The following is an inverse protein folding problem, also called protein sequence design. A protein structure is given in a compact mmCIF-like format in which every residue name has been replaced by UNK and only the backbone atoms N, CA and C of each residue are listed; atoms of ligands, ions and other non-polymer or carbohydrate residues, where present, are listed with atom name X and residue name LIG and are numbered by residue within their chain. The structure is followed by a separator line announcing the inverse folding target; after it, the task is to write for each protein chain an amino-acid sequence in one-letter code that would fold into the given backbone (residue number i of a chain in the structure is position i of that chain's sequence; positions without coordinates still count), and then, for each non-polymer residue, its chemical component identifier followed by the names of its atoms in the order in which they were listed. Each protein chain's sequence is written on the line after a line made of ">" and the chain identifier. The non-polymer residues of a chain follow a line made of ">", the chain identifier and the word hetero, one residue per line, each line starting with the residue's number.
data_IF_320624765444
#
_entry.id   IF_320624765444
#
_cell.length_a   1.000
_cell.length_b   1.000
_cell.length_c   1.000
_cell.angle_alpha   90.00
_cell.angle_beta   90.00
_cell.angle_gamma   90.00
#
_symmetry.space_group_name_H-M   'P 1'
#
loop_
_entity.id
_entity.type
_entity.pdbx_description
1 polymer ?
#
# COMPACT_ATOMS: atom_id res chain seq x y z
N UNK A 1 60.52 52.27 36.60
CA UNK A 1 61.31 50.81 37.01
C UNK A 1 60.16 49.82 36.47
N UNK A 2 60.04 49.91 34.18
CA UNK A 2 59.99 48.50 34.04
C UNK A 2 60.34 47.18 34.17
N UNK A 3 60.18 46.71 34.44
CA UNK A 3 60.55 44.94 34.40
C UNK A 3 59.54 44.25 32.88
N UNK A 4 60.77 44.71 31.88
CA UNK A 4 60.48 43.71 31.08
C UNK A 4 60.97 42.54 31.08
N UNK A 5 59.88 41.31 31.09
CA UNK A 5 59.87 39.72 30.58
C UNK A 5 61.07 39.49 29.29
N UNK A 6 62.12 39.36 29.60
CA UNK A 6 63.08 38.56 28.25
C UNK A 6 62.54 36.66 28.22
N UNK A 7 61.18 37.02 27.49
CA UNK A 7 61.16 35.83 26.75
C UNK A 7 62.03 35.29 25.78
N UNK A 8 62.67 33.83 25.72
CA UNK A 8 64.13 33.32 25.38
C UNK A 8 63.16 32.58 24.23
N UNK A 9 64.17 33.05 22.73
CA UNK A 9 63.75 32.44 21.45
C UNK A 9 63.59 30.61 21.25
N UNK A 10 63.90 30.16 22.76
CA UNK A 10 63.14 28.54 22.15
C UNK A 10 62.15 28.51 23.12
N UNK A 11 61.58 29.19 23.60
CA UNK A 11 59.97 29.28 23.77
C UNK A 11 59.08 29.69 22.93
N UNK A 12 59.50 30.50 21.82
CA UNK A 12 58.12 30.76 20.45
C UNK A 12 58.51 29.74 19.68
N UNK A 13 59.63 28.97 19.70
CA UNK A 13 59.79 27.99 18.54
C UNK A 13 58.62 27.10 18.67
N UNK A 14 59.03 26.43 20.23
CA UNK A 14 57.86 24.95 20.43
C UNK A 14 56.70 25.66 20.63
N UNK A 15 55.90 27.01 20.82
CA UNK A 15 54.66 27.21 20.73
C UNK A 15 54.11 27.28 19.39
N UNK A 16 54.74 27.70 18.49
CA UNK A 16 54.57 27.51 16.64
C UNK A 16 54.39 26.60 16.37
N UNK A 17 55.56 25.10 16.81
CA UNK A 17 55.69 24.07 16.65
C UNK A 17 54.19 23.45 16.95
N UNK A 18 53.60 23.56 18.23
CA UNK A 18 52.34 22.84 18.78
C UNK A 18 51.23 23.45 18.00
N UNK A 19 51.23 24.93 18.27
CA UNK A 19 50.12 25.32 17.29
C UNK A 19 50.31 25.09 15.70
N UNK A 20 51.40 24.96 14.72
CA UNK A 20 51.11 23.83 13.74
C UNK A 20 51.29 22.63 13.76
N UNK A 21 50.98 21.91 14.53
CA UNK A 21 50.74 20.44 14.86
C UNK A 21 49.18 20.45 15.18
N UNK A 22 48.98 21.31 15.97
CA UNK A 22 47.22 21.53 16.31
C UNK A 22 46.44 21.82 14.95
N UNK A 23 47.09 22.76 14.10
CA UNK A 23 45.92 23.27 13.31
C UNK A 23 46.53 22.18 11.78
N UNK A 24 47.31 21.42 11.84
CA UNK A 24 47.17 20.50 10.97
C UNK A 24 46.69 19.30 10.72
N UNK A 25 46.05 19.08 12.72
CA UNK A 25 45.43 18.06 12.74
C UNK A 25 43.64 18.36 12.85
N UNK A 26 43.58 19.61 12.91
CA UNK A 26 42.35 20.25 12.75
C UNK A 26 42.05 19.95 11.40
N UNK A 27 42.86 20.57 10.67
CA UNK A 27 42.54 20.99 8.80
C UNK A 27 42.30 18.84 8.27
N UNK A 28 42.99 17.71 9.04
CA UNK A 28 42.93 16.40 8.57
C UNK A 28 41.63 16.28 9.37
N UNK A 29 41.56 16.21 10.84
CA UNK A 29 39.82 16.26 10.86
C UNK A 29 38.66 16.38 10.05
N UNK A 30 38.88 17.86 9.45
CA UNK A 30 37.76 18.46 8.98
C UNK A 30 37.54 17.91 7.37
N UNK A 31 38.78 17.49 6.59
CA UNK A 31 38.85 17.02 5.66
C UNK A 31 38.31 15.18 6.03
N UNK A 32 38.65 14.91 6.98
CA UNK A 32 38.22 13.27 7.31
C UNK A 32 36.69 13.31 6.90
N UNK A 33 35.66 14.16 8.20
CA UNK A 33 34.46 14.49 7.94
C UNK A 33 33.63 15.05 7.03
N UNK A 34 34.45 15.88 5.90
CA UNK A 34 33.94 16.08 4.80
C UNK A 34 33.83 15.56 3.86
N UNK A 35 35.04 14.00 4.01
CA UNK A 35 34.82 13.18 2.69
C UNK A 35 33.84 12.18 3.09
N UNK A 36 33.68 11.68 4.49
CA UNK A 36 32.53 10.92 4.82
C UNK A 36 31.41 11.66 4.11
N UNK A 37 31.29 12.92 4.50
CA UNK A 37 29.67 13.83 4.27
C UNK A 37 29.60 13.91 2.36
N UNK A 38 30.78 13.51 1.58
CA UNK A 38 30.54 13.46 0.46
C UNK A 38 30.40 12.28 -0.37
N UNK A 39 30.85 11.37 0.39
CA UNK A 39 30.72 10.20 -0.29
C UNK A 39 29.60 9.62 0.03
N UNK A 40 28.61 9.56 1.11
CA UNK A 40 27.24 8.82 1.89
C UNK A 40 26.11 9.10 0.41
N UNK A 41 25.87 10.01 0.57
CA UNK A 41 24.86 10.33 -0.60
C UNK A 41 24.76 9.81 -1.61
N UNK A 42 26.15 8.96 -2.55
CA UNK A 42 26.55 8.73 -3.55
C UNK A 42 26.37 6.65 -3.62
N UNK A 43 25.85 6.10 -2.35
CA UNK A 43 26.34 4.97 -1.78
C UNK A 43 24.75 4.26 -2.25
N UNK A 44 24.89 3.11 -2.36
CA UNK A 44 23.34 2.27 -3.05
C UNK A 44 22.95 1.40 -2.14
N UNK A 45 24.13 0.69 -1.10
CA UNK A 45 23.85 -0.15 -0.55
C UNK A 45 23.90 0.11 1.09
N UNK A 46 23.53 -0.45 1.89
CA UNK A 46 23.74 -0.14 3.64
C UNK A 46 25.18 -0.83 3.57
N UNK A 47 25.09 -1.76 3.48
CA UNK A 47 26.48 -2.92 3.19
C UNK A 47 27.70 -1.34 3.06
N UNK A 48 27.35 -0.90 2.05
CA UNK A 48 28.97 -0.15 0.88
C UNK A 48 28.90 1.43 2.02
N UNK A 49 27.65 1.35 2.88
CA UNK A 49 27.76 3.19 3.09
C UNK A 49 28.77 2.31 4.58
N UNK A 50 28.36 1.12 5.35
CA UNK A 50 28.74 1.04 6.82
C UNK A 50 30.16 0.47 6.78
N UNK A 51 30.45 -0.09 5.62
CA UNK A 51 32.01 -0.43 5.12
C UNK A 51 32.60 1.15 4.87
N UNK A 52 32.53 1.88 4.12
CA UNK A 52 32.90 3.32 3.94
C UNK A 52 32.93 3.86 5.42
N UNK A 53 31.99 4.17 6.09
CA UNK A 53 31.58 4.29 7.40
C UNK A 53 33.21 3.99 8.06
N UNK A 54 33.02 2.10 8.40
CA UNK A 54 34.18 1.57 9.12
C UNK A 54 35.51 1.98 8.58
N UNK A 55 35.64 2.04 7.38
CA UNK A 55 37.08 2.58 6.71
C UNK A 55 37.65 3.92 7.25
N UNK A 56 36.99 4.60 6.98
CA UNK A 56 36.85 6.16 7.27
C UNK A 56 37.47 6.65 8.54
N UNK A 57 36.65 5.88 9.84
CA UNK A 57 36.84 5.94 11.28
C UNK A 57 38.09 5.46 11.57
N UNK A 58 38.48 4.05 11.09
CA UNK A 58 39.88 3.69 11.42
C UNK A 58 40.80 4.73 10.38
N UNK A 59 40.88 5.68 9.73
CA UNK A 59 41.78 5.80 8.94
C UNK A 59 41.68 7.61 9.53
N UNK A 60 40.58 7.77 10.59
CA UNK A 60 40.58 9.18 11.12
C UNK A 60 41.42 9.20 12.73
N UNK A 61 40.61 7.61 13.57
CA UNK A 61 41.36 7.55 14.54
C UNK A 61 42.16 6.69 14.58
N UNK A 62 43.96 7.65 14.54
CA UNK A 62 45.20 6.67 14.11
C UNK A 62 45.49 6.05 15.68
N UNK A 63 45.12 5.62 16.97
CA UNK A 63 44.79 5.10 17.92
C UNK A 63 43.86 3.60 17.83
N UNK A 64 43.05 4.18 17.02
CA UNK A 64 41.89 2.62 17.19
C UNK A 64 42.50 1.62 16.33
N UNK A 65 41.95 0.75 17.18
CA UNK A 65 42.67 -1.18 17.32
C UNK A 65 41.16 -1.51 16.49
N UNK A 66 39.82 -1.53 16.68
CA UNK A 66 39.07 -1.95 16.07
C UNK A 66 37.74 -0.97 16.25
N UNK A 67 36.97 -1.32 15.12
CA UNK A 67 35.88 -0.21 14.76
C UNK A 67 34.35 -1.15 14.18
N UNK A 68 33.26 -1.12 15.06
CA UNK A 68 32.16 -1.86 15.29
C UNK A 68 31.33 -0.56 15.02
N UNK A 69 30.06 -1.15 14.04
CA UNK A 69 29.15 -0.61 13.36
C UNK A 69 27.69 -1.67 14.00
N UNK A 70 27.08 -1.23 14.69
CA UNK A 70 25.77 -2.13 14.68
C UNK A 70 24.81 -1.09 14.16
N UNK A 71 23.98 -1.63 13.32
CA UNK A 71 22.34 -0.94 12.47
C UNK A 71 20.99 -2.17 12.57
N UNK A 72 20.37 -1.61 13.30
CA UNK A 72 18.99 -2.43 13.21
C UNK A 72 17.87 -2.21 12.34
N UNK A 73 17.51 -3.46 12.10
CA UNK A 73 15.98 -3.10 11.65
C UNK A 73 14.95 -2.58 12.45
N UNK A 74 14.24 -1.45 12.40
CA UNK A 74 13.22 -0.58 12.99
C UNK A 74 13.00 -0.91 14.31
N UNK A 75 13.03 -1.97 14.75
CA UNK A 75 12.26 -2.68 16.17
C UNK A 75 13.74 -3.38 16.96
N UNK A 76 14.43 -3.17 16.62
CA UNK A 76 15.75 -3.55 17.11
C UNK A 76 15.52 -5.33 17.80
N UNK A 77 14.96 -5.91 16.74
CA UNK A 77 14.81 -7.69 16.81
C UNK A 77 15.62 -8.56 16.07
N UNK A 78 16.58 -7.57 14.71
CA UNK A 78 17.62 -7.93 14.26
C UNK A 78 18.26 -7.26 14.16
N UNK A 79 19.74 -7.36 14.12
CA UNK A 79 21.25 -5.80 13.75
C UNK A 79 21.79 -6.43 12.94
N UNK A 80 22.62 -5.55 12.83
CA UNK A 80 24.09 -6.18 11.91
C UNK A 80 25.10 -5.27 12.62
N UNK A 81 26.37 -6.44 12.68
CA UNK A 81 27.52 -5.60 12.89
C UNK A 81 28.38 -5.51 12.01
N UNK A 82 29.30 -4.92 11.72
CA UNK A 82 30.05 -4.67 10.68
C UNK A 82 31.35 -4.08 11.52
N UNK A 83 32.32 -5.11 11.48
CA UNK A 83 33.38 -4.53 12.72
C UNK A 83 34.76 -4.83 11.40
N UNK A 84 35.65 -3.88 12.20
CA UNK A 84 37.17 -4.67 11.28
C UNK A 84 38.00 -4.07 12.25
N UNK A 85 39.25 -4.63 12.28
CA UNK A 85 40.41 -4.58 12.80
C UNK A 85 41.60 -3.71 12.03
N UNK A 86 41.85 -3.00 12.59
CA UNK A 86 43.17 -1.99 11.56
C UNK A 86 43.54 -2.61 11.00
N UNK A 87 44.40 -4.13 11.04
CA UNK A 87 44.91 -4.73 10.17
C UNK A 87 43.94 -6.05 9.03
N UNK A 88 42.91 -6.27 9.84
CA UNK A 88 42.03 -6.70 9.33
C UNK A 88 41.28 -6.75 8.18
N UNK A 89 40.45 -7.63 7.79
CA UNK A 89 39.36 -7.44 6.76
C UNK A 89 37.78 -7.09 7.27
N UNK A 90 37.24 -6.55 6.58
CA UNK A 90 35.69 -6.38 7.26
C UNK A 90 34.69 -7.72 7.68
N UNK A 91 34.36 -7.56 8.50
CA UNK A 91 33.91 -8.91 8.77
C UNK A 91 32.14 -8.03 9.29
N UNK A 92 30.99 -8.98 8.58
CA UNK A 92 29.90 -8.88 8.94
C UNK A 92 28.97 -10.29 9.18
N UNK A 93 28.53 -9.70 10.28
CA UNK A 93 28.06 -10.83 11.03
C UNK A 93 26.14 -10.45 11.64
N UNK A 94 25.19 -11.27 11.39
CA UNK A 94 24.02 -10.93 11.31
C UNK A 94 24.06 -10.81 13.49
N UNK A 95 23.34 -10.47 14.07
CA UNK A 95 23.13 -10.47 15.48
C UNK A 95 21.83 -10.33 15.24
N UNK A 96 21.52 -10.80 17.11
CA UNK A 96 19.94 -10.61 17.45
C UNK A 96 19.58 -9.13 17.61
N UNK A 97 18.37 -8.75 18.84
CA UNK A 97 17.87 -8.13 19.14
C UNK A 97 18.76 -7.29 20.17
N UNK A 98 18.60 -6.26 20.51
CA UNK A 98 19.41 -5.27 21.82
C UNK A 98 20.31 -5.73 22.61
N UNK A 99 19.46 -7.04 22.83
CA UNK A 99 19.74 -7.94 24.40
C UNK A 99 21.45 -8.95 23.56
N UNK A 100 21.79 -8.89 22.53
CA UNK A 100 22.87 -9.34 22.12
C UNK A 100 23.87 -8.10 21.57
N UNK A 101 23.64 -7.09 22.25
CA UNK A 101 24.71 -6.16 21.84
C UNK A 101 25.82 -6.68 23.66
N UNK A 102 27.00 -6.41 23.69
CA UNK A 102 27.84 -6.58 24.87
C UNK A 102 27.01 -5.97 26.00
N UNK A 103 26.80 -6.13 27.56
CA UNK A 103 26.55 -5.57 28.38
C UNK A 103 27.09 -4.20 28.42
N UNK A 104 28.78 -3.88 27.94
CA UNK A 104 29.15 -2.65 28.03
C UNK A 104 28.43 -1.53 27.80
N UNK A 105 27.50 -1.91 26.49
CA UNK A 105 26.86 -1.29 25.57
C UNK A 105 25.48 -1.40 25.52
N UNK A 106 24.69 -1.81 26.57
CA UNK A 106 23.60 -2.23 26.84
C UNK A 106 22.92 -0.69 27.97
N UNK A 107 23.95 -0.60 28.80
CA UNK A 107 23.63 0.61 29.61
C UNK A 107 23.59 2.24 28.80
N UNK A 108 22.39 2.80 28.37
CA UNK A 108 22.31 3.82 28.27
C UNK A 108 23.15 4.04 26.53
N UNK A 109 22.51 3.09 25.62
CA UNK A 109 22.95 3.50 24.25
C UNK A 109 22.55 4.83 23.42
N UNK A 110 21.81 5.62 24.23
CA UNK A 110 21.19 6.80 23.52
C UNK A 110 22.13 7.89 24.17
N UNK A 111 23.06 7.86 24.49
CA UNK A 111 23.99 8.99 25.18
C UNK A 111 25.53 8.35 24.82
N UNK A 112 25.78 9.28 24.06
CA UNK A 112 27.65 8.92 23.51
C UNK A 112 28.26 8.79 25.06
N UNK A 113 29.58 8.05 25.03
CA UNK A 113 30.29 7.59 26.28
C UNK A 113 32.02 7.33 25.34
N UNK A 114 32.70 7.37 26.53
CA UNK A 114 33.84 7.18 26.72
C UNK A 114 34.10 6.58 27.80
N UNK A 115 34.34 5.29 27.98
CA UNK A 115 35.02 4.35 28.62
C UNK A 115 36.84 4.20 29.02
N UNK A 116 37.34 4.24 30.00
CA UNK A 116 38.34 3.71 30.16
C UNK A 116 39.21 2.53 30.28
N UNK A 117 39.95 2.70 29.31
CA UNK A 117 40.52 1.54 29.42
C UNK A 117 41.20 0.88 30.86
N UNK A 118 40.34 -0.54 31.27
CA UNK A 118 40.87 -1.39 32.23
C UNK A 118 42.21 -2.74 31.76
N UNK A 119 43.18 -2.18 32.31
CA UNK A 119 44.62 -3.05 32.07
C UNK A 119 44.52 -3.40 30.15
N UNK A 120 44.27 -5.12 30.06
CA UNK A 120 44.45 -5.35 28.72
C UNK A 120 43.58 -4.85 27.74
N UNK A 121 42.26 -4.04 28.00
CA UNK A 121 41.49 -3.66 27.00
C UNK A 121 42.11 -1.75 26.98
N UNK A 122 42.11 -1.44 25.96
CA UNK A 122 42.18 -0.17 25.36
C UNK A 122 41.01 0.89 25.45
N UNK A 123 41.40 2.06 25.47
CA UNK A 123 39.71 2.95 26.05
C UNK A 123 38.83 2.41 24.93
N UNK A 124 37.42 2.70 25.27
CA UNK A 124 36.53 2.67 24.56
C UNK A 124 35.90 4.08 24.13
N UNK A 125 35.29 4.34 22.99
CA UNK A 125 34.23 5.21 22.70
C UNK A 125 33.04 4.91 21.92
N UNK A 126 31.36 5.29 22.21
CA UNK A 126 30.82 4.88 21.87
C UNK A 126 29.61 6.51 21.11
N UNK A 127 28.81 6.06 19.96
CA UNK A 127 28.24 7.21 19.35
C UNK A 127 27.02 6.54 19.21
N UNK A 128 25.40 7.15 19.28
CA UNK A 128 24.43 6.76 18.88
C UNK A 128 24.10 7.07 17.55
N UNK A 129 23.92 6.34 16.91
CA UNK A 129 22.81 6.70 15.17
C UNK A 129 21.12 7.15 15.48
N UNK A 130 21.04 8.18 15.73
CA UNK A 130 19.50 8.14 16.10
C UNK A 130 18.96 8.84 14.89
N UNK A 131 17.65 8.56 14.81
CA UNK A 131 16.38 9.33 14.31
C UNK A 131 15.48 9.77 14.80
N UNK A 132 15.39 11.26 15.10
CA UNK A 132 15.18 12.03 16.46
C UNK A 132 15.35 11.41 17.73
N UNK A 133 14.41 10.22 18.10
CA UNK A 133 14.55 9.91 19.56
C UNK A 133 14.85 8.39 19.17
N UNK A 134 14.77 7.60 18.02
CA UNK A 134 14.52 6.25 17.70
C UNK A 134 16.15 5.81 17.22
N UNK A 135 16.90 4.91 18.03
CA UNK A 135 17.95 4.33 18.02
C UNK A 135 18.32 3.43 16.46
N UNK A 136 18.73 3.82 15.77
CA UNK A 136 19.27 2.96 14.12
C UNK A 136 20.33 2.30 14.32
N UNK A 137 21.23 2.66 15.37
CA UNK A 137 22.68 2.12 15.25
C UNK A 137 23.48 2.46 16.38
N UNK A 138 24.81 2.03 16.68
CA UNK A 138 25.64 2.43 17.75
C UNK A 138 27.20 2.52 16.76
N UNK A 139 28.02 3.45 16.94
CA UNK A 139 29.52 3.04 16.65
C UNK A 139 29.94 3.23 17.54
N UNK A 140 30.87 2.30 17.29
CA UNK A 140 32.15 1.76 18.57
C UNK A 140 33.18 1.89 18.17
N UNK A 141 33.96 2.55 18.90
CA UNK A 141 35.83 2.40 18.41
C UNK A 141 36.33 2.18 20.26
N UNK A 142 37.21 0.73 19.49
CA UNK A 142 38.11 0.43 20.52
C UNK A 142 39.30 0.88 20.49
N UNK A 143 40.08 1.37 21.37
CA UNK A 143 41.95 1.98 21.17
C UNK A 143 42.65 1.04 21.52
N UNK A 144 43.72 0.73 20.91
CA UNK A 144 45.07 0.18 21.21
C UNK A 144 45.49 0.26 22.72
N UNK A 145 45.73 -1.05 23.37
CA UNK A 145 45.71 -1.32 24.90
C UNK A 145 47.47 -0.40 25.05
N UNK A 146 47.69 0.46 25.72
CA UNK A 146 48.44 1.24 26.31
C UNK A 146 48.79 2.65 25.00
N UNK A 147 47.52 2.95 24.25
CA UNK A 147 47.75 4.36 23.51
C UNK A 147 46.93 5.26 24.69
N UNK A 148 47.33 6.33 24.48
CA UNK A 148 46.69 7.73 25.12
C UNK A 148 45.02 7.93 25.14
N UNK A 149 44.18 7.12 26.15
CA UNK A 149 43.01 7.44 25.59
C UNK A 149 42.06 8.78 24.86
N UNK A 150 40.99 8.64 24.47
CA UNK A 150 39.78 9.26 24.05
C UNK A 150 40.13 10.56 24.65
N UNK A 151 39.90 11.55 23.55
CA UNK A 151 39.37 12.71 24.25
C UNK A 151 37.65 13.37 24.31
N UNK A 152 37.20 14.01 24.69
CA UNK A 152 36.24 14.85 24.68
C UNK A 152 35.60 15.06 22.74
N UNK A 153 37.27 15.94 22.51
CA UNK A 153 37.05 15.89 21.25
C UNK A 153 36.71 14.86 20.11
N UNK A 154 37.39 13.63 20.56
CA UNK A 154 37.73 12.84 19.50
C UNK A 154 36.06 11.99 20.15
N UNK A 155 35.48 11.90 21.00
CA UNK A 155 33.99 11.84 20.77
C UNK A 155 33.48 12.94 20.37
N UNK A 156 33.33 14.43 20.37
CA UNK A 156 32.38 15.06 19.69
C UNK A 156 32.52 14.69 18.16
N UNK A 157 33.37 14.69 17.63
CA UNK A 157 34.34 14.31 16.45
C UNK A 157 33.23 12.53 15.96
N UNK A 158 33.59 11.91 16.93
CA UNK A 158 32.36 10.34 16.81
C UNK A 158 31.01 10.42 16.42
N UNK A 159 29.87 11.95 17.32
CA UNK A 159 28.77 12.09 17.71
C UNK A 159 28.93 12.56 16.04
N UNK A 160 29.45 13.25 15.31
CA UNK A 160 28.90 14.49 14.32
C UNK A 160 29.09 13.16 13.53
N UNK A 161 29.90 12.15 13.27
CA UNK A 161 29.71 10.65 12.27
C UNK A 161 28.69 10.05 12.52
N UNK A 162 27.93 10.16 13.11
CA UNK A 162 27.25 9.05 13.77
C UNK A 162 26.03 9.73 13.23
N UNK A 163 25.71 11.29 13.57
CA UNK A 163 24.40 12.38 13.02
C UNK A 163 24.70 11.74 11.42
N UNK A 164 25.79 11.89 10.70
CA UNK A 164 26.41 12.04 9.20
C UNK A 164 25.70 10.38 9.04
N UNK A 165 26.21 9.70 9.51
CA UNK A 165 25.42 8.05 9.41
C UNK A 165 24.23 7.73 9.25
N UNK A 166 23.46 8.59 10.57
CA UNK A 166 22.05 9.00 10.60
C UNK A 166 21.23 8.85 9.26
N UNK A 167 22.02 10.28 9.02
CA UNK A 167 20.90 10.84 7.68
C UNK A 167 21.28 10.12 6.37
N UNK A 168 22.62 9.37 5.91
CA UNK A 168 22.53 8.44 4.86
C UNK A 168 21.70 7.27 4.83
N UNK A 169 21.92 6.86 6.41
CA UNK A 169 20.52 5.21 6.56
C UNK A 169 18.86 6.27 5.94
N UNK A 170 18.91 7.08 6.44
CA UNK A 170 17.93 7.56 6.46
C UNK A 170 17.08 7.50 5.03
N UNK A 171 18.45 8.08 4.42
CA UNK A 171 18.07 9.30 2.76
C UNK A 171 18.37 7.56 2.02
N UNK A 172 18.83 7.00 2.28
CA UNK A 172 18.65 5.21 1.49
C UNK A 172 17.87 4.84 1.71
N UNK A 173 17.29 4.20 2.72
CA UNK A 173 15.80 3.66 2.77
C UNK A 173 14.90 3.98 2.55
N UNK A 174 14.66 5.92 2.54
CA UNK A 174 13.85 6.07 1.59
C UNK A 174 13.59 6.25 0.40
N UNK A 175 14.69 5.94 -0.17
CA UNK A 175 15.02 5.69 -1.94
C UNK A 175 14.23 4.52 -2.08
N UNK A 176 14.93 3.46 -1.38
CA UNK A 176 14.35 2.28 -1.30
C UNK A 176 13.10 1.73 -1.04
N UNK A 177 11.60 2.28 -0.29
CA UNK A 177 10.87 2.68 0.03
C UNK A 177 9.99 3.47 -1.31
N UNK A 178 10.66 4.20 -1.79
CA UNK A 178 10.29 5.10 -2.48
C UNK A 178 9.98 4.12 -4.20
N UNK A 179 11.12 3.37 -4.66
CA UNK A 179 12.17 2.74 -5.82
C UNK A 179 10.75 1.65 -5.70
N UNK A 180 10.35 0.56 -4.42
CA UNK A 180 9.64 -0.44 -4.31
C UNK A 180 7.90 0.39 -4.53
N UNK A 181 7.48 0.95 -3.99
CA UNK A 181 6.58 2.15 -3.89
C UNK A 181 6.26 2.54 -5.61
N UNK A 182 6.82 2.96 -6.18
CA UNK A 182 6.90 3.78 -7.55
C UNK A 182 6.49 1.95 -8.78
N UNK A 183 7.57 0.81 -7.97
CA UNK A 183 7.06 -0.03 -9.10
C UNK A 183 5.59 -0.99 -8.78
N UNK A 184 5.26 -0.94 -7.57
CA UNK A 184 4.17 -1.17 -6.96
C UNK A 184 3.02 -0.49 -7.67
N UNK A 185 3.17 0.45 -7.70
CA UNK A 185 2.42 1.16 -8.45
C UNK A 185 1.79 1.44 -9.81
N UNK A 186 3.05 1.03 -10.41
CA UNK A 186 2.71 0.40 -12.11
C UNK A 186 2.32 -1.27 -12.60
N UNK A 187 2.84 -1.63 -11.25
CA UNK A 187 2.68 -3.03 -11.26
C UNK A 187 0.53 -2.95 -11.18
N UNK A 188 0.10 -2.39 -10.13
CA UNK A 188 -1.40 -1.82 -10.21
C UNK A 188 -1.81 -1.01 -11.34
N UNK A 189 -1.42 0.25 -11.50
CA UNK A 189 -1.65 0.85 -13.23
C UNK A 189 -1.52 -0.79 -13.99
N UNK A 190 -1.32 -1.14 -14.07
CA UNK A 190 -1.05 -2.44 -15.16
C UNK A 190 -2.54 -3.44 -14.86
N UNK A 191 -2.82 -3.83 -13.79
CA UNK A 191 -3.48 -4.54 -13.41
C UNK A 191 -4.99 -4.03 -13.43
N UNK A 192 -5.03 -2.66 -13.24
CA UNK A 192 -6.08 -1.73 -13.50
C UNK A 192 -6.69 -1.72 -14.89
N UNK A 193 -5.45 -1.28 -15.81
CA UNK A 193 -5.64 -1.88 -17.65
C UNK A 193 -6.20 -2.63 -17.88
N UNK A 194 -5.82 -3.82 -17.44
CA UNK A 194 -6.16 -5.21 -17.72
C UNK A 194 -7.43 -5.39 -17.21
N UNK A 195 -7.90 -5.48 -16.36
CA UNK A 195 -9.37 -5.35 -14.93
C UNK A 195 -10.23 -4.40 -16.21
N UNK A 196 -10.04 -3.05 -16.78
CA UNK A 196 -11.11 -2.45 -17.89
C UNK A 196 -11.51 -3.21 -18.44
N UNK A 197 -10.26 -3.91 -19.50
CA UNK A 197 -10.55 -4.60 -20.77
C UNK A 197 -11.42 -6.02 -20.24
N UNK A 198 -12.14 -6.21 -18.89
CA UNK A 198 -13.15 -7.26 -18.88
C UNK A 198 -14.43 -6.17 -18.44
N UNK A 199 -14.64 -5.25 -18.38
CA UNK A 199 -16.18 -4.26 -17.94
C UNK A 199 -16.32 -4.25 -19.76
N UNK A 200 -17.34 -4.73 -20.04
CA UNK A 200 -18.19 -4.28 -21.53
C UNK A 200 -17.82 -2.75 -22.04
N UNK A 201 -17.60 -2.46 -23.06
CA UNK A 201 -17.83 -1.41 -23.78
C UNK A 201 -19.44 -1.46 -24.24
N UNK A 202 -20.26 -0.90 -23.88
CA UNK A 202 -21.30 -0.95 -24.14
C UNK A 202 -22.00 0.37 -25.28
N UNK A 203 -22.61 -0.15 -25.88
CA UNK A 203 -23.22 1.37 -26.33
C UNK A 203 -24.74 1.52 -25.71
N UNK A 204 -25.10 2.75 -26.16
CA UNK A 204 -25.73 3.43 -25.42
C UNK A 204 -27.43 2.98 -25.24
N UNK A 205 -27.66 2.04 -26.80
CA UNK A 205 -28.32 0.91 -27.03
C UNK A 205 -27.98 -0.29 -27.68
N UNK A 206 -28.84 -1.37 -26.86
CA UNK A 206 -28.65 -2.61 -27.60
C UNK A 206 -30.23 -3.39 -27.51
N UNK A 207 -30.64 -3.71 -28.74
CA UNK A 207 -31.34 -4.88 -28.85
C UNK A 207 -32.60 -4.33 -28.44
N UNK A 208 -32.81 -3.00 -28.93
CA UNK A 208 -34.11 -1.64 -28.16
C UNK A 208 -34.36 -1.41 -26.68
N UNK A 209 -33.84 -1.48 -25.71
CA UNK A 209 -32.69 -1.21 -24.25
C UNK A 209 -31.83 0.50 -24.92
N UNK A 210 -32.23 1.10 -24.22
CA UNK A 210 -31.39 2.13 -23.49
C UNK A 210 -30.28 1.34 -22.13
N UNK A 211 -28.77 1.46 -22.46
CA UNK A 211 -28.54 1.35 -21.45
C UNK A 211 -26.88 2.30 -20.90
N UNK A 212 -27.16 2.63 -19.89
CA UNK A 212 -25.72 3.04 -19.01
C UNK A 212 -25.69 2.85 -18.27
N UNK A 213 -24.57 3.25 -17.59
CA UNK A 213 -22.99 2.22 -16.68
C UNK A 213 -22.22 3.91 -15.90
N UNK A 214 -21.94 3.03 -14.91
CA UNK A 214 -21.04 3.84 -13.82
C UNK A 214 -20.21 2.65 -13.31
N UNK A 215 -19.45 2.78 -13.45
CA UNK A 215 -18.28 1.91 -12.55
C UNK A 215 -17.01 2.83 -12.02
N UNK A 216 -17.16 2.81 -10.73
CA UNK A 216 -16.03 3.60 -9.59
C UNK A 216 -14.96 2.79 -8.43
N UNK A 217 -14.13 2.35 -8.86
CA UNK A 217 -13.46 1.40 -8.16
C UNK A 217 -12.84 2.27 -6.46
N UNK A 218 -13.35 1.82 -5.85
CA UNK A 218 -12.67 2.47 -4.47
C UNK A 218 -11.43 2.86 -4.30
N UNK A 219 -10.74 1.62 -4.41
CA UNK A 219 -8.99 1.30 -4.93
C UNK A 219 -8.54 1.16 -6.67
N UNK A 220 -7.60 1.34 -6.27
CA UNK A 220 -6.12 0.81 -8.07
C UNK A 220 -7.11 0.06 -8.81
N UNK A 221 -7.61 -1.47 -8.17
CA UNK A 221 -8.62 -2.40 -9.08
C UNK A 221 -9.44 -2.61 -7.84
N UNK A 222 -10.74 -3.10 -8.08
CA UNK A 222 -11.85 -3.18 -7.35
C UNK A 222 -12.79 -5.01 -7.53
N UNK A 223 -13.02 -5.15 -6.97
CA UNK A 223 -14.33 -6.69 -6.77
C UNK A 223 -15.16 -6.58 -7.81
N UNK A 224 -16.12 -5.13 -8.50
CA UNK A 224 -17.11 -5.57 -8.44
C UNK A 224 -17.19 -5.69 -10.67
N UNK A 225 -18.14 -6.00 -10.88
CA UNK A 225 -17.92 -6.19 -12.30
C UNK A 225 -19.65 -5.76 -12.93
N UNK A 226 -19.63 -5.82 -14.16
CA UNK A 226 -21.08 -5.83 -14.88
C UNK A 226 -20.86 -6.34 -16.45
N UNK A 227 -22.20 -6.97 -16.72
CA UNK A 227 -22.29 -7.26 -18.11
C UNK A 227 -23.20 -6.95 -18.75
N UNK A 228 -23.96 -6.95 -20.08
CA UNK A 228 -25.16 -7.03 -21.04
C UNK A 228 -24.86 -7.68 -21.67
N UNK A 229 -25.30 -8.84 -22.17
CA UNK A 229 -24.98 -9.80 -23.38
C UNK A 229 -26.28 -9.96 -23.96
N UNK A 230 -26.71 -9.63 -25.48
CA UNK A 230 -27.73 -10.22 -26.31
C UNK A 230 -27.63 -11.80 -26.32
N UNK A 231 -28.87 -12.35 -26.03
CA UNK A 231 -29.22 -13.78 -26.47
C UNK A 231 -30.04 -13.68 -27.87
N UNK A 232 -30.67 -12.80 -27.78
CA UNK A 232 -31.61 -12.46 -29.38
C UNK A 232 -32.31 -11.45 -29.09
N UNK A 233 -32.96 -11.30 -30.73
CA UNK A 233 -33.48 -10.27 -31.01
C UNK A 233 -34.60 -9.79 -29.84
N UNK A 234 -34.21 -8.70 -29.32
CA UNK A 234 -34.91 -7.78 -28.57
C UNK A 234 -34.87 -8.87 -27.11
N UNK A 235 -34.06 -9.18 -27.04
CA UNK A 235 -33.95 -10.05 -25.39
C UNK A 235 -31.75 -9.89 -24.90
N UNK A 236 -31.97 -9.77 -23.98
CA UNK A 236 -30.53 -9.16 -22.84
C UNK A 236 -30.85 -10.23 -21.97
N UNK A 237 -29.70 -10.26 -21.58
CA UNK A 237 -28.66 -10.33 -20.18
C UNK A 237 -28.56 -9.91 -19.50
N UNK A 238 -28.33 -9.09 -18.36
CA UNK A 238 -27.89 -8.52 -17.86
C UNK A 238 -27.28 -8.93 -16.50
N UNK A 239 -25.67 -8.66 -16.03
CA UNK A 239 -25.70 -9.12 -14.42
C UNK A 239 -24.80 -8.50 -14.11
N UNK A 240 -24.64 -8.15 -12.47
CA UNK A 240 -24.17 -7.49 -12.37
C UNK A 240 -23.18 -8.35 -10.77
N UNK A 241 -22.68 -8.11 -9.79
CA UNK A 241 -21.68 -8.49 -8.81
C UNK A 241 -20.81 -8.13 -8.12
N UNK A 242 -20.51 -8.50 -6.68
CA UNK A 242 -19.17 -8.04 -6.18
C UNK A 242 -18.29 -8.90 -5.61
N UNK A 243 -17.21 -9.26 -5.68
CA UNK A 243 -16.40 -10.38 -5.19
C UNK A 243 -15.80 -9.98 -3.65
N UNK A 244 -16.39 -10.68 -2.99
CA UNK A 244 -15.35 -11.10 -1.35
C UNK A 244 -13.97 -10.91 -1.44
N UNK A 245 -13.50 -9.47 -0.88
CA UNK A 245 -11.94 -9.51 -1.01
C UNK A 245 -11.73 -8.53 -1.77
N UNK A 246 -10.50 -7.31 -1.11
CA UNK A 246 -10.27 -6.33 -2.09
C UNK A 246 -9.09 -6.60 -2.92
N UNK A 247 -8.79 -5.52 -3.80
CA UNK A 247 -7.44 -5.46 -4.19
C UNK A 247 -7.36 -6.52 -5.22
N UNK A 248 -5.93 -7.14 -5.41
CA UNK A 248 -5.50 -7.55 -6.90
C UNK A 248 -6.29 -9.15 -6.53
N UNK A 249 -6.94 -9.87 -5.84
CA UNK A 249 -7.47 -11.16 -5.64
C UNK A 249 -8.75 -10.93 -5.93
N UNK A 250 -9.56 -9.89 -5.60
CA UNK A 250 -10.67 -9.64 -5.88
C UNK A 250 -10.81 -9.36 -7.51
N UNK A 251 -9.51 -8.63 -8.04
CA UNK A 251 -9.85 -8.05 -9.22
C UNK A 251 -9.46 -9.59 -10.21
N UNK A 252 -8.45 -10.18 -9.53
CA UNK A 252 -8.36 -11.43 -10.83
C UNK A 252 -9.82 -12.63 -10.80
N UNK A 253 -10.74 -12.75 -9.82
CA UNK A 253 -11.60 -13.22 -9.55
C UNK A 253 -12.77 -12.81 -10.33
N UNK A 254 -13.06 -11.18 -10.53
CA UNK A 254 -13.62 -10.49 -11.11
C UNK A 254 -13.93 -10.82 -12.42
N UNK A 255 -12.12 -11.28 -13.17
CA UNK A 255 -11.92 -10.90 -14.61
C UNK A 255 -11.99 -12.41 -15.31
N UNK A 256 -12.06 -13.89 -14.01
CA UNK A 256 -12.28 -15.24 -14.18
C UNK A 256 -13.99 -15.35 -14.33
N UNK A 257 -14.76 -14.70 -12.93
CA UNK A 257 -16.33 -14.51 -12.97
C UNK A 257 -16.82 -14.30 -14.63
N UNK A 258 -16.17 -12.99 -14.86
CA UNK A 258 -17.19 -11.92 -16.19
C UNK A 258 -16.57 -13.20 -16.89
N UNK A 259 -15.53 -13.49 -17.46
CA UNK A 259 -15.03 -14.42 -18.97
C UNK A 259 -16.26 -15.60 -18.71
N UNK A 260 -16.18 -16.38 -17.72
CA UNK A 260 -17.50 -17.32 -17.15
C UNK A 260 -19.00 -16.95 -17.65
N UNK A 261 -19.27 -15.87 -17.37
CA UNK A 261 -20.66 -15.57 -17.74
C UNK A 261 -20.63 -15.38 -19.32
N UNK A 262 -19.82 -14.64 -19.82
CA UNK A 262 -19.88 -14.21 -21.48
C UNK A 262 -20.07 -15.96 -22.15
N UNK A 263 -19.08 -17.19 -21.53
CA UNK A 263 -18.92 -18.13 -22.10
C UNK A 263 -20.52 -18.87 -21.73
N UNK A 264 -21.36 -18.90 -20.45
CA UNK A 264 -22.25 -19.25 -20.80
C UNK A 264 -23.76 -18.82 -21.32
N UNK A 265 -23.77 -17.63 -21.50
CA UNK A 265 -24.38 -16.93 -22.36
C UNK A 265 -24.62 -16.57 -23.65
N UNK A 266 -23.60 -17.17 -24.07
CA UNK A 266 -22.29 -17.44 -25.39
C UNK A 266 -22.92 -18.69 -25.81
N UNK A 267 -23.53 -19.56 -25.19
CA UNK A 267 -23.60 -21.11 -26.02
C UNK A 267 -25.26 -21.59 -25.75
N UNK A 268 -25.73 -20.93 -24.85
CA UNK A 268 -27.23 -21.61 -24.67
C UNK A 268 -27.73 -20.17 -24.34
N UNK A 269 -29.78 -20.29 -24.70
CA UNK A 269 -30.24 -19.41 -23.94
C UNK A 269 -30.64 -19.71 -22.59
N UNK A 270 -29.71 -19.42 -21.30
CA UNK A 270 -29.63 -19.87 -20.60
C UNK A 270 -30.89 -18.58 -19.61
N UNK A 271 -31.20 -19.18 -18.93
CA UNK A 271 -32.01 -18.31 -17.65
C UNK A 271 -31.08 -17.55 -16.78
N UNK A 272 -31.60 -16.56 -15.78
CA UNK A 272 -30.96 -16.53 -14.77
C UNK A 272 -30.64 -17.15 -13.92
N UNK A 273 -31.17 -18.08 -13.37
CA UNK A 273 -31.28 -19.30 -12.60
C UNK A 273 -29.96 -20.09 -12.54
N UNK A 274 -30.12 -20.48 -13.96
CA UNK A 274 -29.38 -21.89 -14.71
C UNK A 274 -28.20 -20.89 -14.63
N UNK A 275 -27.85 -19.67 -14.95
CA UNK A 275 -26.57 -18.71 -15.06
C UNK A 275 -25.93 -18.80 -13.78
N UNK A 276 -26.59 -18.36 -13.19
CA UNK A 276 -26.13 -18.53 -10.98
C UNK A 276 -25.91 -20.00 -10.58
N UNK A 277 -26.90 -20.93 -11.34
CA UNK A 277 -26.00 -22.35 -10.86
C UNK A 277 -25.15 -22.84 -11.51
N UNK A 278 -24.90 -22.53 -12.69
CA UNK A 278 -23.47 -23.03 -13.58
C UNK A 278 -22.34 -22.30 -12.60
N UNK A 279 -22.52 -20.79 -12.34
CA UNK A 279 -21.64 -20.04 -12.21
C UNK A 279 -21.03 -20.85 -10.88
N UNK A 280 -22.16 -21.37 -9.54
CA UNK A 280 -22.09 -21.18 -8.26
C UNK A 280 -20.79 -23.10 -8.77
N UNK A 281 -21.49 -23.83 -9.30
CA UNK A 281 -20.71 -24.98 -9.55
C UNK A 281 -19.51 -24.93 -10.08
N UNK A 282 -19.15 -24.07 -11.03
CA UNK A 282 -17.48 -23.60 -11.77
C UNK A 282 -16.56 -22.95 -10.72
N UNK A 283 -16.90 -22.22 -9.72
CA UNK A 283 -16.91 -21.64 -8.55
C UNK A 283 -16.35 -22.24 -7.87
N UNK A 284 -17.42 -23.48 -6.84
CA UNK A 284 -17.26 -24.19 -5.95
C UNK A 284 -16.31 -25.56 -6.29
N UNK A 285 -15.72 -25.31 -7.50
CA UNK A 285 -14.36 -26.93 -8.19
C UNK A 285 -13.16 -25.41 -7.92
N UNK A 286 -13.19 -24.17 -7.52
CA UNK A 286 -11.90 -23.87 -7.03
C UNK A 286 -11.05 -23.85 -5.95
N UNK A 287 -11.77 -24.38 -5.17
CA UNK A 287 -11.07 -24.43 -3.41
C UNK A 287 -10.21 -23.19 -3.04
N UNK A 288 -10.64 -22.01 -3.36
CA UNK A 288 -10.38 -21.36 -3.13
C UNK A 288 -11.23 -20.38 -1.68
N UNK A 289 -10.46 -20.90 -0.65
CA UNK A 289 -11.59 -20.70 0.90
C UNK A 289 -11.61 -19.21 0.95
N UNK A 290 -12.93 -19.07 1.61
CA UNK A 290 -13.37 -17.78 1.67
C UNK A 290 -13.30 -16.47 0.68
N UNK A 291 -13.86 -17.36 -0.56
CA UNK A 291 -14.05 -16.50 -1.55
C UNK A 291 -15.04 -16.46 -2.30
N UNK A 292 -16.48 -15.62 -2.21
CA UNK A 292 -17.80 -15.63 -2.50
C UNK A 292 -18.26 -14.63 -3.91
N UNK A 293 -19.33 -14.47 -4.15
CA UNK A 293 -19.58 -13.21 -4.97
C UNK A 293 -21.24 -12.95 -4.73
N UNK A 294 -20.97 -12.31 -4.52
CA UNK A 294 -22.93 -11.27 -4.76
C UNK A 294 -23.52 -11.08 -5.86
N UNK A 295 -24.40 -11.80 -6.81
CA UNK A 295 -24.69 -11.63 -8.15
C UNK A 295 -26.08 -11.56 -8.25
N UNK A 296 -26.65 -10.19 -9.02
CA UNK A 296 -27.56 -9.97 -9.49
C UNK A 296 -28.11 -10.25 -10.99
N UNK A 297 -28.32 -11.61 -11.31
CA UNK A 297 -28.76 -11.68 -13.02
C UNK A 297 -30.14 -11.05 -13.51
N UNK A 298 -30.64 -10.57 -14.64
CA UNK A 298 -31.92 -10.15 -15.04
C UNK A 298 -31.56 -10.65 -16.45
N UNK A 299 -33.09 -10.93 -16.85
CA UNK A 299 -33.19 -11.73 -18.55
C UNK A 299 -34.48 -10.30 -18.92
N UNK A 300 -34.21 -9.51 -19.72
CA UNK A 300 -35.28 -8.81 -20.04
C UNK A 300 -35.62 -9.43 -21.50
N UNK A 301 -36.91 -9.56 -22.25
CA UNK A 301 -37.59 -9.93 -22.98
C UNK A 301 -38.87 -8.91 -23.79
N UNK A 302 -38.17 -8.75 -24.91
CA UNK A 302 -39.42 -7.83 -25.34
C UNK A 302 -40.87 -8.06 -25.98
N UNK A 303 -39.92 -9.27 -26.38
CA UNK A 303 -41.22 -10.00 -27.24
C UNK A 303 -42.09 -10.32 -26.11
N UNK A 304 -41.91 -11.33 -25.14
CA UNK A 304 -43.29 -11.74 -24.38
C UNK A 304 -43.29 -11.00 -23.30
N UNK A 305 -42.64 -9.29 -23.33
CA UNK A 305 -42.95 -8.74 -22.42
C UNK A 305 -42.40 -9.02 -20.68
N UNK A 306 -41.81 -9.94 -20.31
CA UNK A 306 -40.84 -10.44 -19.39
C UNK A 306 -39.39 -9.84 -18.74
N UNK A 307 -39.48 -9.98 -17.47
CA UNK A 307 -37.97 -9.60 -17.07
C UNK A 307 -38.10 -10.54 -16.10
N UNK A 308 -37.10 -11.37 -16.19
CA UNK A 308 -36.66 -12.37 -15.42
C UNK A 308 -35.52 -12.71 -14.35
N UNK A 309 -35.20 -12.49 -13.28
CA UNK A 309 -34.79 -12.20 -12.20
C UNK A 309 -33.70 -13.69 -11.45
N UNK A 310 -32.67 -13.61 -11.14
CA UNK A 310 -32.82 -14.33 -10.10
C UNK A 310 -31.35 -13.73 -9.13
N UNK A 311 -31.15 -13.89 -7.82
CA UNK A 311 -30.27 -12.99 -7.34
C UNK A 311 -29.71 -14.15 -6.45
N UNK A 312 -28.31 -13.67 -5.93
CA UNK A 312 -27.32 -14.39 -5.37
C UNK A 312 -26.85 -13.91 -4.11
N UNK A 313 -27.66 -13.27 -3.27
CA UNK A 313 -27.23 -12.70 -1.91
C UNK A 313 -26.76 -11.42 -2.29
N UNK A 314 -27.12 -10.85 -3.38
CA UNK A 314 -26.67 -9.20 -4.14
C UNK A 314 -27.98 -8.40 -4.20
N UNK A 315 -27.81 -7.12 -3.82
CA UNK A 315 -28.38 -5.94 -3.70
C UNK A 315 -29.73 -6.12 -4.80
N UNK A 316 -30.97 -6.19 -4.01
CA UNK A 316 -32.12 -6.37 -5.24
C UNK A 316 -32.20 -4.97 -6.12
N UNK A 317 -32.38 -5.74 -7.48
CA UNK A 317 -32.69 -4.52 -8.41
C UNK A 317 -33.87 -4.02 -8.11
N UNK A 318 -33.73 -2.65 -8.65
CA UNK A 318 -35.10 -1.66 -8.57
C UNK A 318 -35.63 -2.11 -9.66
N UNK A 319 -37.12 -1.64 -10.24
CA UNK A 319 -37.68 -1.41 -11.05
C UNK A 319 -38.45 0.21 -10.72
N UNK A 320 -38.16 1.20 -11.93
CA UNK A 320 -39.39 2.34 -11.89
C UNK A 320 -39.68 2.40 -13.12
N UNK A 321 -41.53 2.17 -12.92
CA UNK A 321 -42.26 2.07 -13.82
C UNK A 321 -42.52 3.35 -14.73
N UNK A 322 -43.09 3.45 -16.01
CA UNK A 322 -43.59 4.33 -16.59
C UNK A 322 -44.32 5.03 -15.86
N UNK A 323 -45.28 4.57 -14.82
CA UNK A 323 -46.03 5.84 -14.21
C UNK A 323 -45.31 6.19 -12.84
N UNK A 324 -43.66 6.09 -12.81
CA UNK A 324 -43.01 6.80 -11.52
C UNK A 324 -43.04 5.86 -10.47
N UNK A 325 -43.43 5.26 -10.43
CA UNK A 325 -43.58 3.80 -9.14
C UNK A 325 -41.95 3.56 -9.30
N UNK A 326 -41.54 2.96 -7.86
CA UNK A 326 -40.73 2.70 -7.91
C UNK A 326 -40.54 1.36 -7.04
N UNK A 327 -40.19 0.19 -6.90
CA UNK A 327 -40.25 -1.14 -6.36
C UNK A 327 -38.88 -2.12 -6.19
N UNK A 328 -38.45 -2.87 -5.35
CA UNK A 328 -37.43 -3.89 -5.72
C UNK A 328 -37.95 -4.97 -6.33
N UNK A 329 -36.91 -5.62 -7.00
CA UNK A 329 -37.29 -7.01 -7.72
C UNK A 329 -36.97 -8.01 -7.32
N UNK A 330 -37.45 -9.03 -6.97
CA UNK A 330 -37.34 -10.35 -6.40
C UNK A 330 -37.31 -10.39 -5.17
N UNK A 331 -36.40 -11.44 -4.80
CA UNK A 331 -36.08 -11.93 -3.55
C UNK A 331 -34.54 -12.04 -3.74
N UNK A 332 -33.61 -12.62 -2.96
CA UNK A 332 -32.59 -13.25 -2.55
C UNK A 332 -32.84 -14.81 -2.81
N UNK A 333 -32.41 -15.54 -4.25
CA UNK A 333 -32.94 -16.73 -4.38
C UNK A 333 -32.08 -17.64 -3.97
N UNK A 334 -30.75 -17.37 -3.57
CA UNK A 334 -29.85 -18.38 -2.63
C UNK A 334 -28.84 -17.58 -1.74
N UNK A 335 -27.76 -18.11 -1.76
CA UNK A 335 -27.00 -17.62 -0.65
C UNK A 335 -25.62 -17.15 -2.08
N UNK A 336 -24.74 -16.62 -1.61
CA UNK A 336 -23.63 -15.83 -2.57
C UNK A 336 -22.93 -17.30 -3.87
N UNK A 337 -22.67 -17.25 -4.75
CA UNK A 337 -22.14 -17.80 -5.65
C UNK A 337 -20.78 -18.03 -5.17
N UNK A 338 -20.70 -19.46 -4.92
CA UNK A 338 -18.91 -20.05 -4.36
C UNK A 338 -19.45 -20.10 -2.35
N UNK A 339 -20.09 -19.97 -2.05
CA UNK A 339 -20.45 -19.74 -0.81
C UNK A 339 -21.02 -21.43 -0.22
N UNK A 340 -21.37 -21.86 -1.00
CA UNK A 340 -21.89 -23.14 -0.52
C UNK A 340 -22.19 -24.28 -1.91
N UNK A 341 -21.04 -25.39 -2.17
CA UNK A 341 -21.27 -26.49 -3.39
C UNK A 341 -23.07 -26.74 -3.34
N UNK A 342 -22.80 -26.98 -4.96
CA UNK A 342 -24.42 -27.61 -5.49
C UNK A 342 -25.60 -26.73 -5.03
N UNK A 343 -25.34 -25.29 -4.30
CA UNK A 343 -26.36 -24.64 -4.83
C UNK A 343 -27.49 -24.02 -5.80
N UNK A 344 -28.05 -24.46 -5.58
CA UNK A 344 -29.31 -23.90 -7.19
C UNK A 344 -30.33 -22.57 -6.63
N UNK A 345 -30.55 -21.49 -7.70
CA UNK A 345 -31.37 -20.23 -7.92
C UNK A 345 -32.79 -20.77 -8.24
N UNK A 346 -33.60 -19.63 -8.13
CA UNK A 346 -34.74 -19.58 -8.34
C UNK A 346 -34.87 -18.41 -8.92
N UNK A 347 -35.60 -18.31 -10.28
CA UNK A 347 -36.38 -17.30 -11.23
C UNK A 347 -37.61 -16.70 -10.51
N UNK A 348 -37.31 -15.45 -10.18
CA UNK A 348 -38.78 -14.43 -10.40
C UNK A 348 -39.21 -13.82 -11.47
N UNK A 349 -40.37 -13.62 -12.19
CA UNK A 349 -40.68 -13.54 -13.53
C UNK A 349 -41.91 -12.31 -12.91
N UNK A 350 -41.85 -10.96 -13.84
CA UNK A 350 -41.99 -9.95 -13.69
C UNK A 350 -42.93 -9.34 -15.07
N UNK A 351 -43.75 -8.36 -14.97
CA UNK A 351 -43.66 -7.91 -16.40
C UNK A 351 -43.26 -6.94 -16.69
N UNK A 352 -43.12 -6.48 -18.46
CA UNK A 352 -41.96 -5.43 -18.75
C UNK A 352 -42.50 -4.73 -19.83
N UNK A 353 -43.18 -3.39 -19.14
CA UNK A 353 -43.32 -2.53 -20.29
C UNK A 353 -42.48 -1.50 -20.77
N UNK A 354 -43.01 -0.68 -21.89
CA UNK A 354 -42.16 0.45 -22.31
C UNK A 354 -42.32 1.46 -21.33
N UNK A 355 -40.71 1.84 -21.54
CA UNK A 355 -40.81 2.94 -20.55
C UNK A 355 -40.39 2.53 -19.28
N UNK A 356 -40.32 1.29 -18.46
CA UNK A 356 -39.77 1.03 -17.71
C UNK A 356 -37.96 0.89 -17.62
N UNK A 357 -37.48 1.12 -15.81
CA UNK A 357 -36.08 1.08 -15.96
C UNK A 357 -36.25 0.25 -15.05
N UNK A 358 -34.93 -0.29 -15.28
CA UNK A 358 -34.28 -1.57 -14.00
C UNK A 358 -33.21 -0.98 -13.71
N UNK A 359 -33.01 -0.71 -12.75
CA UNK A 359 -31.36 -0.28 -12.23
C UNK A 359 -30.89 -1.37 -11.32
N UNK A 360 -29.80 -1.80 -11.16
CA UNK A 360 -29.22 -2.52 -10.34
C UNK A 360 -27.32 -1.46 -9.97
N UNK A 361 -27.37 -2.01 -8.74
CA UNK A 361 -26.49 -1.43 -8.43
C UNK A 361 -25.58 -2.26 -7.16
N UNK A 362 -24.38 -2.12 -6.18
CA UNK A 362 -23.40 -2.84 -5.50
C UNK A 362 -23.94 -2.11 -4.26
N UNK A 363 -23.58 -3.14 -3.92
CA UNK A 363 -23.65 -2.51 -2.18
C UNK A 363 -22.79 -1.11 -1.53
N UNK A 364 -21.88 -0.78 -2.49
CA UNK A 364 -20.77 0.62 -2.49
C UNK A 364 -21.49 1.80 -2.20
N UNK A 365 -22.64 1.12 -3.14
CA UNK A 365 -23.66 2.43 -3.68
C UNK A 365 -24.49 2.51 -1.75
N UNK A 366 -25.14 1.74 -1.60
CA UNK A 366 -25.93 1.71 -0.09
C UNK A 366 -25.30 2.40 1.01
N UNK A 367 -23.46 1.41 1.19
CA UNK A 367 -23.07 1.61 2.41
C UNK A 367 -22.45 3.04 2.56
N UNK A 368 -22.27 3.81 1.52
CA UNK A 368 -21.88 4.90 1.18
C UNK A 368 -23.24 6.12 1.63
N UNK A 369 -24.58 5.77 1.38
CA UNK A 369 -25.56 6.27 2.08
C UNK A 369 -26.06 6.00 3.48
N UNK A 370 -25.41 4.91 3.94
CA UNK A 370 -25.78 4.34 5.40
C UNK A 370 -24.98 4.90 6.19
N UNK A 371 -26.04 4.96 7.53
CA UNK A 371 -26.00 5.86 8.58
C UNK A 371 -26.23 5.04 9.42
N UNK A 372 -25.70 4.62 11.05
CA UNK A 372 -25.32 4.18 12.22
C UNK A 372 -27.07 3.56 12.64
N UNK A 373 -27.96 4.86 12.24
CA UNK A 373 -29.46 4.72 12.82
C UNK A 373 -30.69 4.55 11.35
N UNK A 374 -29.96 4.02 10.79
CA UNK A 374 -30.93 4.26 9.20
C UNK A 374 -30.97 3.21 7.86
N UNK A 375 -31.79 2.75 7.51
CA UNK A 375 -32.20 2.14 6.58
C UNK A 375 -32.05 2.82 5.55
N UNK A 376 -31.69 4.25 5.35
CA UNK A 376 -31.95 5.05 4.66
C UNK A 376 -31.55 5.35 3.13
N UNK A 377 -30.34 4.32 3.28
CA UNK A 377 -29.62 3.96 1.91
C UNK A 377 -30.32 3.89 0.98
N UNK A 378 -31.28 2.47 0.81
CA UNK A 378 -31.73 2.07 -0.50
C UNK A 378 -33.14 3.35 -0.39
N UNK A 379 -33.80 3.63 0.33
CA UNK A 379 -34.86 4.49 0.44
C UNK A 379 -34.39 5.92 -0.15
N UNK A 380 -33.23 6.32 -0.19
CA UNK A 380 -32.63 7.64 -0.53
C UNK A 380 -32.46 7.34 -1.94
N UNK A 381 -32.07 5.88 -2.49
CA UNK A 381 -32.05 6.25 -3.89
C UNK A 381 -33.28 5.83 -4.70
N UNK A 382 -34.66 5.19 -3.88
CA UNK A 382 -35.53 5.04 -4.27
C UNK A 382 -36.02 5.98 -4.37
N UNK A 383 -36.07 7.29 -3.58
CA UNK A 383 -36.71 8.80 -3.90
C UNK A 383 -35.93 9.43 -4.73
N UNK A 384 -34.92 9.43 -5.06
CA UNK A 384 -34.24 9.80 -5.87
C UNK A 384 -34.39 9.30 -7.40
N UNK A 385 -35.17 8.18 -7.87
CA UNK A 385 -35.07 7.33 -8.95
C UNK A 385 -36.45 7.88 -9.28
N UNK A 386 -37.33 7.74 -8.23
CA UNK A 386 -39.14 8.43 -8.48
C UNK A 386 -39.01 9.75 -8.89
N UNK A 387 -37.79 10.35 -8.57
CA UNK A 387 -38.30 12.02 -9.13
C UNK A 387 -36.99 12.36 -9.85
N UNK A 388 -35.96 11.35 -10.40
CA UNK A 388 -35.72 12.34 -11.38
C UNK A 388 -35.92 12.25 -12.84
N UNK A 389 -35.70 12.51 -13.81
CA UNK A 389 -35.95 12.51 -15.28
C UNK A 389 -35.80 11.66 -16.01
N UNK A 390 -36.38 10.97 -16.97
CA UNK A 390 -36.35 9.49 -17.50
C UNK A 390 -34.91 9.57 -18.67
N UNK A 391 -33.74 9.58 -17.56
CA UNK A 391 -32.60 9.85 -18.18
C UNK A 391 -31.77 9.01 -17.78
N UNK A 392 -31.27 7.88 -18.14
CA UNK A 392 -30.50 7.31 -17.71
C UNK A 392 -28.82 7.51 -17.17
N UNK A 393 -28.57 8.11 -17.67
CA UNK A 393 -27.03 8.95 -17.52
C UNK A 393 -27.28 10.03 -16.23
N UNK A 394 -28.52 10.84 -16.21
CA UNK A 394 -28.36 11.81 -15.27
C UNK A 394 -28.92 11.21 -13.83
N UNK A 395 -29.58 9.71 -14.06
CA UNK A 395 -30.04 8.92 -12.74
C UNK A 395 -29.06 8.61 -12.11
N UNK A 396 -27.95 8.02 -13.09
CA UNK A 396 -26.32 7.78 -12.63
C UNK A 396 -25.81 8.92 -11.90
N UNK A 397 -25.29 9.71 -12.47
CA UNK A 397 -24.99 10.97 -12.15
C UNK A 397 -25.14 11.49 -11.04
N UNK A 398 -26.70 11.70 -10.45
CA UNK A 398 -27.49 12.46 -9.48
C UNK A 398 -27.21 11.08 -8.37
N UNK A 399 -27.45 10.00 -8.56
CA UNK A 399 -26.68 8.98 -7.41
C UNK A 399 -25.41 8.92 -7.12
N UNK A 400 -24.18 9.17 -7.91
CA UNK A 400 -22.75 9.51 -7.60
C UNK A 400 -22.63 10.80 -7.35
N UNK A 401 -23.47 11.84 -7.20
CA UNK A 401 -23.11 12.74 -6.89
C UNK A 401 -23.71 12.83 -5.36
N UNK A 402 -24.62 11.93 -4.52
CA UNK A 402 -25.35 11.60 -3.63
C UNK A 402 -24.55 11.34 -2.90
N UNK A 403 -23.72 10.30 -3.27
CA UNK A 403 -23.32 9.38 -2.59
C UNK A 403 -21.65 10.48 -2.56
N UNK A 404 -21.07 10.77 -3.31
CA UNK A 404 -19.66 12.20 -3.26
C UNK A 404 -20.32 12.84 -2.11
N UNK A 405 -21.77 13.82 -2.28
CA UNK A 405 -21.54 14.64 -1.29
C UNK A 405 -21.89 14.05 0.06
N UNK A 406 -22.10 12.54 0.70
CA UNK A 406 -22.46 12.01 1.90
C UNK A 406 -20.99 11.29 2.02
N UNK A 407 -19.88 10.90 0.96
CA UNK A 407 -19.01 10.23 1.91
C UNK A 407 -17.80 11.70 1.88
N UNK A 408 -17.47 12.68 1.45
CA UNK A 408 -16.90 13.91 1.27
C UNK A 408 -15.57 13.59 -0.05
N UNK A 409 -16.18 13.03 -0.81
CA UNK A 409 -15.23 12.67 -2.14
C UNK A 409 -14.72 10.97 -1.96
N UNK A 410 -14.42 10.56 -1.02
CA UNK A 410 -13.70 8.78 -1.20
C UNK A 410 -15.10 7.68 -0.94
N UNK A 411 -14.81 7.29 -2.18
CA UNK A 411 -15.71 5.72 -1.87
C UNK A 411 -15.34 4.73 -1.05
N UNK A 412 -15.71 4.56 0.11
CA UNK A 412 -15.77 3.07 1.18
C UNK A 412 -15.45 2.01 0.52
N UNK A 413 -16.26 2.25 -0.57
CA UNK A 413 -16.36 0.80 -1.54
C UNK A 413 -16.46 0.58 -2.65
N UNK A 414 -16.77 -0.14 -3.73
CA UNK A 414 -16.75 0.00 -5.28
C UNK A 414 -18.39 0.36 -5.41
N UNK A 415 -18.13 1.10 -6.78
CA UNK A 415 -19.36 1.72 -6.89
C UNK A 415 -20.06 1.45 -8.11
N UNK A 416 -21.07 0.36 -8.52
CA UNK A 416 -21.12 0.01 -9.99
C UNK A 416 -22.93 0.53 -9.72
N UNK A 417 -23.45 1.12 -11.15
CA UNK A 417 -24.66 1.07 -11.41
C UNK A 417 -24.78 0.62 -12.85
N UNK A 418 -25.66 -0.32 -13.05
CA UNK A 418 -26.16 -0.30 -14.22
C UNK A 418 -27.77 -0.06 -14.64
N UNK A 419 -28.05 0.61 -15.60
CA UNK A 419 -29.47 1.20 -15.94
C UNK A 419 -30.23 0.69 -17.46
N UNK A 420 -30.83 0.03 -17.32
CA UNK A 420 -31.60 -0.42 -18.31
C UNK A 420 -32.55 0.04 -18.65
N UNK A 421 -33.04 0.75 -19.80
CA UNK A 421 -34.33 1.46 -20.16
C UNK A 421 -35.24 0.89 -21.32
N UNK A 422 -36.31 0.10 -21.14
CA UNK A 422 -36.97 -0.08 -22.35
C UNK A 422 -37.79 1.11 -22.94
N UNK A 423 -37.76 0.65 -24.97
CA UNK A 423 -37.59 1.72 -25.56
C UNK A 423 -38.66 0.71 -26.68
N UNK A 424 -39.52 1.51 -27.38
CA UNK A 424 -40.25 1.00 -28.33
C UNK A 424 -39.71 0.44 -29.67
#
# INVERSE_FOLDING_TARGET
>A
MSTALKMTPSSNSSIIRTLGNDFREVQRRLAALSRIASRLPRLTSEAELLSEVVDNLLSYFEGARLVEVFVADGDWKESRLYCRERAGALKTTQCGGIDALPEAYRADFAVPRIIAGDGPRGSMMSAPVLEGVKLLGLLVIEAEPGTQDFTEEDHDALAGVAAQVSMAIQQLRAHVRQAKSSVMKRDLEAARRIQRSFLPSLPTAVNGFRVATEYRPAYDVGGDFYDVLTTGPGQLVAVIGDVAGKGVAGALMMSRISSEIRRLVGSTDVTPRELLTELNESFSMLGVDDSFVTCACVKLDRSTRRLTVANAGHVLPLVRRASGAVMPLGRASGPPVGMLPAQSYTDDVFPLDVGDIVLLMTDGVLDALHREDDQLGLWSVIDLLAKAPRDLEEINRRIVSLVHQRTGGDFPDDLTLLGLEVRD
#
